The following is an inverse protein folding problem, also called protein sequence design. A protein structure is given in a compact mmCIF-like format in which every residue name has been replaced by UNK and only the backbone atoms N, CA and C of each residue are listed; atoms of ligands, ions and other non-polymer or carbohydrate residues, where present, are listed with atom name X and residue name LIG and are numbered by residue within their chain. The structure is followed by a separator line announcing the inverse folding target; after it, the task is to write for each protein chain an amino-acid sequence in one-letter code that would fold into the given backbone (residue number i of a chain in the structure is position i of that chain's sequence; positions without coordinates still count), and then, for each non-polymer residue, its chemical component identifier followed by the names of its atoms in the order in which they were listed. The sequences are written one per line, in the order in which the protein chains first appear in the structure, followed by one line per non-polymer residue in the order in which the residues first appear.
data_IF_146273020250
#
_entry.id   IF_146273020250
#
_cell.length_a   1.000
_cell.length_b   1.000
_cell.length_c   1.000
_cell.angle_alpha   90.00
_cell.angle_beta   90.00
_cell.angle_gamma   90.00
#
_symmetry.space_group_name_H-M   'P 1'
#
loop_
_entity.id
_entity.type
_entity.pdbx_description
1 polymer ?
#
# COMPACT_ATOMS: atom_id res chain seq x y z
N UNK A 1 18.56 -6.06 -24.21
CA UNK A 1 17.48 -6.64 -23.05
C UNK A 1 16.88 -5.40 -22.36
N UNK A 2 15.48 -5.23 -22.22
CA UNK A 2 14.76 -4.19 -21.69
C UNK A 2 14.93 -4.43 -20.36
N UNK A 3 15.86 -3.30 -19.82
CA UNK A 3 16.19 -3.46 -18.36
C UNK A 3 14.74 -3.24 -17.11
N UNK A 4 14.47 -4.54 -16.39
CA UNK A 4 13.52 -4.49 -15.69
C UNK A 4 13.42 -3.21 -15.11
N UNK A 5 11.97 -3.05 -15.16
CA UNK A 5 11.58 -2.14 -14.41
C UNK A 5 11.71 -1.99 -13.01
N UNK A 6 12.17 -1.25 -11.72
CA UNK A 6 12.44 -1.54 -10.68
C UNK A 6 11.81 -0.20 -10.07
N UNK A 7 10.49 -0.39 -9.26
CA UNK A 7 10.07 0.45 -8.61
C UNK A 7 9.87 -0.20 -7.08
N UNK A 8 10.02 1.53 -6.27
CA UNK A 8 10.37 1.92 -5.32
C UNK A 8 8.56 2.33 -4.52
N UNK A 9 8.27 1.48 -3.63
CA UNK A 9 7.08 1.95 -2.82
C UNK A 9 6.98 2.62 -1.81
N UNK A 10 6.22 3.49 -1.53
CA UNK A 10 6.30 4.43 -0.13
C UNK A 10 4.78 5.12 0.11
N UNK A 11 4.09 4.23 1.09
CA UNK A 11 2.61 5.17 0.91
C UNK A 11 3.22 5.85 2.43
N UNK A 12 2.14 7.67 2.74
CA UNK A 12 0.91 7.60 3.27
C UNK A 12 -0.20 6.99 3.75
N UNK A 13 -0.04 5.90 4.41
CA UNK A 13 -1.42 5.01 4.39
C UNK A 13 -2.40 6.09 5.60
N UNK A 14 -1.99 6.72 6.43
CA UNK A 14 -3.36 7.86 6.75
C UNK A 14 -4.13 8.01 5.79
N UNK A 15 -3.63 9.05 4.52
CA UNK A 15 -3.99 9.99 4.08
C UNK A 15 -4.95 8.83 2.78
N UNK A 16 -4.51 7.88 2.78
CA UNK A 16 -5.04 6.81 1.98
C UNK A 16 -6.68 5.99 2.53
N UNK A 17 -6.28 6.08 3.84
CA UNK A 17 -6.91 5.14 5.04
C UNK A 17 -8.17 6.68 5.49
N UNK A 18 -7.82 7.62 5.38
CA UNK A 18 -8.79 8.74 6.02
C UNK A 18 -9.87 9.13 4.48
N UNK A 19 -9.34 9.17 3.22
CA UNK A 19 -10.00 9.25 2.30
C UNK A 19 -10.90 8.36 2.00
N UNK A 20 -10.57 6.82 1.84
CA UNK A 20 -11.82 5.50 1.73
C UNK A 20 -12.54 5.96 2.58
N UNK A 21 -12.32 5.99 3.88
CA UNK A 21 -13.95 6.12 4.66
C UNK A 21 -14.60 7.25 4.86
N UNK A 22 -13.56 8.70 4.25
CA UNK A 22 -14.49 9.95 4.71
C UNK A 22 -15.48 10.42 3.23
N UNK A 23 -14.60 9.95 2.04
CA UNK A 23 -14.97 10.07 0.47
C UNK A 23 -16.04 9.15 0.27
N UNK A 24 -15.28 7.74 0.26
CA UNK A 24 -15.87 6.48 -0.45
C UNK A 24 -16.69 5.61 0.64
N UNK A 25 -16.34 6.11 2.07
CA UNK A 25 -16.92 4.46 2.88
C UNK A 25 -17.08 3.48 2.65
N UNK A 26 -15.44 3.53 2.65
CA UNK A 26 -14.88 1.78 2.14
C UNK A 26 -13.88 1.83 2.96
N UNK A 27 -13.38 0.78 3.28
CA UNK A 27 -12.40 0.08 3.98
C UNK A 27 -10.84 0.19 2.78
N UNK A 28 -9.92 0.63 2.90
CA UNK A 28 -8.70 0.71 2.12
C UNK A 28 -8.28 -0.97 1.78
N UNK A 29 -8.09 -1.46 0.78
CA UNK A 29 -7.89 -2.33 0.43
C UNK A 29 -6.24 -1.85 -0.74
N UNK A 30 -5.38 -2.84 -0.50
CA UNK A 30 -4.01 -2.63 -0.84
C UNK A 30 -4.11 -3.88 -2.17
N UNK A 31 -4.61 -5.19 -2.51
CA UNK A 31 -4.76 -5.60 -3.73
C UNK A 31 -5.11 -5.30 -4.88
N UNK A 32 -5.66 -4.41 -5.12
CA UNK A 32 -6.09 -3.58 -6.72
C UNK A 32 -4.61 -3.17 -6.88
N UNK A 33 -3.95 -2.27 -5.78
CA UNK A 33 -2.33 -1.75 -5.97
C UNK A 33 -1.00 -2.73 -6.67
N UNK A 34 -1.58 -3.57 -5.53
CA UNK A 34 -0.53 -4.53 -5.70
C UNK A 34 -0.51 -5.52 -6.97
N UNK A 35 -2.13 -5.42 -7.46
CA UNK A 35 -1.63 -6.30 -8.71
C UNK A 35 -0.97 -5.50 -10.21
N UNK A 36 -1.91 -4.13 -10.50
CA UNK A 36 -1.31 -3.07 -10.71
C UNK A 36 -0.34 -3.13 -10.89
N UNK A 37 1.31 -3.54 -9.98
CA UNK A 37 2.37 -2.91 -9.76
C UNK A 37 3.03 -3.84 -10.11
N UNK A 38 2.61 -5.18 -10.30
CA UNK A 38 3.06 -6.24 -10.53
C UNK A 38 3.02 -6.61 -12.21
N UNK A 39 2.27 -6.50 -13.00
CA UNK A 39 2.01 -5.72 -14.36
C UNK A 39 2.98 -4.57 -14.72
N UNK A 40 3.72 -3.54 -13.81
CA UNK A 40 4.40 -2.67 -14.38
C UNK A 40 5.84 -2.92 -14.52
N UNK A 41 6.13 -3.49 -13.36
CA UNK A 41 7.44 -3.89 -12.77
C UNK A 41 7.60 -4.45 -11.73
N UNK A 42 8.93 -4.97 -11.47
CA UNK A 42 9.29 -5.34 -10.08
C UNK A 42 9.38 -4.32 -9.01
N UNK A 43 8.47 -4.68 -7.52
CA UNK A 43 8.45 -3.76 -6.60
C UNK A 43 9.90 -4.18 -5.81
N UNK A 44 10.64 -3.26 -5.61
CA UNK A 44 11.97 -3.78 -4.64
C UNK A 44 12.53 -3.40 -3.33
N UNK A 45 11.01 -2.10 -3.31
CA UNK A 45 11.10 -1.53 -1.68
C UNK A 45 9.48 -1.19 -1.75
N UNK A 46 8.78 -1.61 -0.44
CA UNK A 46 7.08 -1.20 0.05
C UNK A 46 7.34 -0.92 1.32
N UNK A 47 6.98 0.40 2.00
CA UNK A 47 7.39 1.34 3.05
C UNK A 47 5.64 1.68 3.36
N UNK A 48 4.87 1.45 4.31
CA UNK A 48 3.80 2.60 4.59
C UNK A 48 4.62 3.36 5.91
N UNK A 49 3.65 4.19 5.86
CA UNK A 49 4.25 5.29 7.23
C UNK A 49 2.74 5.67 7.89
N UNK A 50 2.12 5.48 8.75
CA UNK A 50 1.03 5.95 9.54
C UNK A 50 1.68 5.76 11.18
N UNK A 51 0.53 6.66 12.30
CA UNK A 51 0.48 6.27 13.35
C UNK A 51 -0.64 4.88 13.93
N UNK A 52 0.62 3.88 13.74
CA UNK A 52 0.10 2.48 14.00
C UNK A 52 -0.99 2.59 15.25
N UNK A 53 -0.88 3.28 16.44
CA UNK A 53 -1.66 3.44 17.46
C UNK A 53 -2.78 3.61 16.95
N UNK A 54 -3.28 4.02 15.82
CA UNK A 54 -4.93 4.32 15.54
C UNK A 54 -5.11 3.36 14.53
N UNK A 55 -4.44 2.40 13.76
CA UNK A 55 -5.28 1.92 12.87
C UNK A 55 -3.80 0.61 12.94
N UNK A 56 -4.02 0.08 14.22
CA UNK A 56 -3.93 -1.52 14.50
C UNK A 56 -4.63 -2.84 13.86
N UNK A 57 -5.48 -3.16 13.05
CA UNK A 57 -5.99 -3.49 12.37
C UNK A 57 -5.82 -3.85 11.14
N UNK A 58 -5.27 -2.50 10.57
CA UNK A 58 -5.05 -2.07 9.06
C UNK A 58 -3.69 -2.29 8.96
N UNK A 59 -2.95 -2.20 9.72
CA UNK A 59 -1.67 -2.36 10.16
C UNK A 59 -1.43 -4.37 9.81
N UNK A 60 -2.42 -5.04 10.12
CA UNK A 60 -1.85 -6.81 9.73
C UNK A 60 -2.57 -6.64 8.38
N UNK A 61 -3.40 -6.06 7.86
CA UNK A 61 -3.73 -6.30 6.17
C UNK A 61 -2.01 -5.81 5.57
N UNK A 62 -1.71 -4.29 5.74
CA UNK A 62 -0.22 -3.94 5.07
C UNK A 62 1.21 -5.31 5.65
N UNK A 63 0.83 -5.64 6.38
CA UNK A 63 1.68 -7.19 6.83
C UNK A 63 1.69 -8.26 6.33
N UNK A 64 0.11 -8.53 5.49
CA UNK A 64 -0.42 -9.33 4.91
C UNK A 64 0.44 -9.28 3.32
N UNK A 65 0.39 -8.15 3.38
CA UNK A 65 0.71 -7.35 1.38
C UNK A 65 2.12 -7.26 1.55
N UNK A 66 3.12 -7.75 2.53
CA UNK A 66 4.44 -7.92 2.33
C UNK A 66 5.21 -5.87 2.60
N UNK A 67 4.58 -5.24 2.96
CA UNK A 67 4.57 -3.82 3.25
C UNK A 67 5.37 -3.44 4.69
N UNK A 68 6.85 -2.96 4.54
CA UNK A 68 7.61 -3.02 5.87
C UNK A 68 6.61 -1.12 7.01
#
# INVERSE_FOLDING_TARGET
MMEDVRIGLFIDYENLAIGAREDLNIAFDFRPIANALAERGRVVVRKAYADWGHFNDDRQMLVDNHIE
#
